data_IF_498807028224
#
_entry.id   IF_498807028224
#
_cell.length_a   1.000
_cell.length_b   1.000
_cell.length_c   1.000
_cell.angle_alpha   90.00
_cell.angle_beta   90.00
_cell.angle_gamma   90.00
#
_symmetry.space_group_name_H-M   'P 1'
#
loop_
_entity.id
_entity.type
_entity.pdbx_description
1 polymer ?
#
# COMPACT_ATOMS: atom_id res chain seq x y z
N UNK A 1 -0.30 -15.93 -4.78
CA UNK A 1 0.02 -14.89 -5.01
C UNK A 1 -0.33 -13.94 -3.87
N UNK A 2 0.33 -12.75 -3.95
CA UNK A 2 0.24 -11.85 -2.73
C UNK A 2 0.29 -10.32 -2.79
N UNK A 3 -0.59 -10.04 -2.55
CA UNK A 3 -0.72 -8.54 -3.08
C UNK A 3 -0.24 -7.65 -1.83
N UNK A 4 0.43 -6.30 -2.16
CA UNK A 4 1.32 -5.33 -1.39
C UNK A 4 0.65 -3.95 -1.86
N UNK A 5 0.54 -2.79 -1.12
CA UNK A 5 0.49 -1.83 -0.65
C UNK A 5 1.42 -0.77 -1.39
N UNK A 6 1.87 0.11 -2.67
CA UNK A 6 2.91 0.44 -2.82
C UNK A 6 2.45 2.39 -3.37
N UNK A 7 3.51 2.77 -2.41
CA UNK A 7 2.79 4.38 -3.35
C UNK A 7 4.25 4.11 -4.78
N UNK A 8 3.07 4.76 -5.59
CA UNK A 8 3.95 5.60 -6.74
C UNK A 8 3.72 6.91 -7.16
N UNK A 9 5.31 7.63 -7.73
CA UNK A 9 5.40 8.75 -8.07
C UNK A 9 5.66 8.51 -9.95
N UNK A 10 5.04 8.76 -10.56
CA UNK A 10 5.00 8.15 -12.16
C UNK A 10 5.42 6.74 -12.12
N UNK A 11 6.40 5.79 -12.76
CA UNK A 11 6.67 4.56 -12.69
C UNK A 11 7.14 4.08 -11.87
N UNK A 12 7.92 4.69 -10.90
CA UNK A 12 8.61 4.53 -9.63
C UNK A 12 7.97 3.87 -8.45
N UNK A 13 8.69 2.91 -7.89
CA UNK A 13 7.55 2.79 -6.44
C UNK A 13 8.73 3.45 -5.38
N UNK A 14 7.93 4.24 -4.58
CA UNK A 14 8.70 5.75 -3.71
C UNK A 14 8.37 5.31 -2.22
N UNK A 15 7.08 4.50 -2.21
CA UNK A 15 6.45 4.01 -0.58
C UNK A 15 6.52 2.62 -1.19
N UNK A 16 7.41 1.70 0.36
CA UNK A 16 6.57 0.54 1.10
C UNK A 16 6.24 0.17 1.87
N UNK A 17 5.42 -0.67 2.21
CA UNK A 17 4.19 -0.68 3.31
C UNK A 17 5.23 -1.67 4.73
N UNK A 18 5.52 -1.50 5.29
CA UNK A 18 6.26 -2.54 6.78
C UNK A 18 5.43 -2.68 7.65
N UNK A 19 5.23 -3.46 8.03
CA UNK A 19 4.66 -4.45 9.30
C UNK A 19 6.11 -5.09 10.45
N UNK A 20 6.60 -4.70 11.34
CA UNK A 20 7.56 -5.41 12.48
C UNK A 20 9.35 -5.76 11.50
N UNK A 21 9.32 -4.60 10.44
CA UNK A 21 10.45 -5.21 9.72
C UNK A 21 10.51 -6.03 8.49
N UNK A 22 9.15 -6.32 7.93
CA UNK A 22 8.36 -7.27 7.01
C UNK A 22 7.90 -7.01 6.07
N UNK A 23 8.05 -6.94 4.84
CA UNK A 23 7.55 -6.50 3.95
C UNK A 23 5.66 -6.75 4.41
N UNK A 24 4.67 -5.30 4.23
CA UNK A 24 3.29 -5.78 4.60
C UNK A 24 3.07 -6.57 2.97
N UNK A 25 2.17 -7.60 3.04
CA UNK A 25 1.51 -8.49 2.00
C UNK A 25 0.62 -9.04 2.72
N UNK A 26 -0.56 -8.85 1.63
CA UNK A 26 -1.96 -9.60 1.81
C UNK A 26 -2.36 -10.67 0.75
N UNK A 27 -2.81 -11.67 1.56
CA UNK A 27 -3.50 -12.60 0.50
C UNK A 27 -4.89 -12.38 -0.23
N UNK A 28 -5.43 -11.74 -0.27
CA UNK A 28 -5.94 -11.15 -1.25
C UNK A 28 -6.64 -9.67 -1.63
N UNK A 29 -6.84 -9.73 -2.91
CA UNK A 29 -6.81 -8.35 -3.22
C UNK A 29 -7.88 -7.19 -2.02
N UNK A 30 -9.10 -8.21 -1.40
CA UNK A 30 -9.84 -7.07 -0.97
C UNK A 30 -9.07 -6.97 0.44
N UNK A 31 -8.34 -7.34 1.15
CA UNK A 31 -7.28 -7.28 2.27
C UNK A 31 -6.71 -6.40 1.80
N UNK A 32 -6.08 -6.54 1.03
CA UNK A 32 -5.71 -4.78 0.24
C UNK A 32 -6.08 -3.27 0.07
N UNK A 33 -7.05 -3.65 -0.34
CA UNK A 33 -8.40 -2.32 -0.26
C UNK A 33 -8.83 -2.04 0.98
N UNK A 34 -8.97 -2.84 1.96
CA UNK A 34 -9.70 -2.64 3.07
C UNK A 34 -8.56 -1.78 4.07
N UNK A 35 -7.56 -2.12 3.93
CA UNK A 35 -6.24 -1.52 4.87
C UNK A 35 -5.94 -0.42 3.63
N UNK A 36 -5.75 -0.59 2.67
CA UNK A 36 -5.50 0.85 1.33
C UNK A 36 -6.70 2.08 1.92
N UNK A 37 -8.20 1.80 2.06
CA UNK A 37 -8.84 2.68 2.89
C UNK A 37 -9.18 3.14 4.48
N UNK A 38 -8.45 2.14 4.79
CA UNK A 38 -7.92 2.43 6.47
C UNK A 38 -7.00 3.37 6.80
N UNK A 39 -5.68 3.37 5.94
CA UNK A 39 -4.54 4.25 5.17
C UNK A 39 -4.83 5.74 5.34
N UNK A 40 -5.82 5.55 3.96
CA UNK A 40 -6.33 6.69 3.23
C UNK A 40 -7.28 7.43 4.54
N UNK A 41 -7.64 7.00 5.32
CA UNK A 41 -8.78 7.79 6.24
C UNK A 41 -8.18 7.88 7.22
N UNK A 42 -6.78 7.45 7.65
CA UNK A 42 -5.92 7.94 8.89
C UNK A 42 -4.92 9.13 8.63
N UNK A 43 -4.97 9.38 7.01
CA UNK A 43 -3.65 10.20 6.52
C UNK A 43 -2.24 10.14 6.53
N UNK A 44 -2.01 8.59 6.52
CA UNK A 44 -1.19 8.05 7.22
C UNK A 44 0.25 8.56 6.58
N UNK A 45 0.12 8.51 4.74
CA UNK A 45 0.65 8.76 3.63
C UNK A 45 0.15 10.56 2.96
N UNK A 46 1.19 11.30 2.84
CA UNK A 46 0.72 12.84 2.32
C UNK A 46 -0.14 12.15 1.04
N UNK A 47 -0.78 12.97 0.66
CA UNK A 47 -1.75 13.18 -0.54
C UNK A 47 -0.99 13.24 -2.27
N UNK A 48 0.01 13.64 -2.03
CA UNK A 48 1.25 13.45 -3.11
C UNK A 48 1.28 12.67 -4.14
N UNK A 49 1.08 11.24 -2.98
CA UNK A 49 1.78 10.08 -3.38
C UNK A 49 0.36 9.43 -3.74
N UNK A 50 0.14 8.43 -5.10
CA UNK A 50 -0.33 7.85 -5.58
C UNK A 50 -0.19 5.97 -5.06
N UNK A 51 -1.27 5.89 -4.15
CA UNK A 51 -1.14 4.78 -3.60
C UNK A 51 -2.01 3.48 -4.38
N UNK A 52 -0.92 2.20 -4.69
CA UNK A 52 -1.68 1.21 -5.63
C UNK A 52 -1.54 -0.26 -5.04
N UNK A 53 -2.09 -0.96 -5.40
CA UNK A 53 -2.14 -2.01 -5.25
C UNK A 53 -1.88 -3.50 -6.48
N UNK A 54 -1.27 -3.56 -5.95
CA UNK A 54 0.08 -4.51 -6.95
C UNK A 54 0.10 -6.31 -6.51
N UNK A 55 0.31 -7.41 -7.55
CA UNK A 55 0.24 -8.12 -6.75
C UNK A 55 1.41 -8.93 -7.55
#
# INVERSE_FOLDING_TARGET
MLYRIVGKEGPRIVIQFMKKNVELTFRTYREAEDYLEKIRKEKVIPGKYKLEIVA
#
